data_IF_869390580981
#
_entry.id   IF_869390580981
#
_cell.length_a   1.000
_cell.length_b   1.000
_cell.length_c   1.000
_cell.angle_alpha   90.00
_cell.angle_beta   90.00
_cell.angle_gamma   90.00
#
_symmetry.space_group_name_H-M   'P 1'
#
loop_
_entity.id
_entity.type
_entity.pdbx_description
1 polymer ?
#
# COMPACT_ATOMS: atom_id res chain seq x y z
N UNK A 1 -49.51 25.83 13.33
CA UNK A 1 -47.71 26.05 13.85
C UNK A 1 -47.53 25.23 14.76
N UNK A 2 -46.97 23.79 14.06
CA UNK A 2 -45.58 22.66 14.63
C UNK A 2 -45.42 22.00 13.60
N UNK A 3 -44.02 22.26 13.84
CA UNK A 3 -42.71 21.62 13.25
C UNK A 3 -42.60 20.41 13.89
N UNK A 4 -42.45 18.78 14.14
CA UNK A 4 -41.95 17.42 14.13
C UNK A 4 -40.51 17.47 13.71
N UNK A 5 -39.60 17.80 14.20
CA UNK A 5 -38.35 17.88 13.52
C UNK A 5 -37.91 16.36 14.51
N UNK A 6 -37.66 15.25 13.71
CA UNK A 6 -37.47 14.37 13.61
C UNK A 6 -35.67 14.28 14.14
N UNK A 7 -35.42 13.70 15.38
CA UNK A 7 -34.09 14.06 15.92
C UNK A 7 -33.75 12.13 15.09
N UNK A 8 -32.30 12.19 14.51
CA UNK A 8 -32.07 11.04 14.10
C UNK A 8 -30.67 10.69 15.15
N UNK A 9 -30.49 10.08 15.82
CA UNK A 9 -29.50 9.61 16.83
C UNK A 9 -28.53 8.95 16.17
N UNK A 10 -27.38 9.87 15.20
CA UNK A 10 -26.33 8.83 14.43
C UNK A 10 -25.51 8.30 15.99
N UNK A 11 -25.78 7.22 15.96
CA UNK A 11 -25.03 5.95 16.75
C UNK A 11 -23.85 5.93 16.01
N UNK A 12 -22.71 6.76 16.47
CA UNK A 12 -21.28 7.30 16.19
C UNK A 12 -20.68 5.46 16.96
N UNK A 13 -20.20 4.24 15.69
CA UNK A 13 -18.95 3.89 16.07
C UNK A 13 -17.83 4.08 16.15
N UNK A 14 -17.66 4.04 17.61
CA UNK A 14 -16.24 4.31 18.23
C UNK A 14 -15.43 3.60 17.76
N UNK A 15 -14.61 3.72 16.39
CA UNK A 15 -13.56 2.97 16.01
C UNK A 15 -12.17 3.12 17.11
N UNK A 16 -11.96 1.76 18.01
CA UNK A 16 -11.30 1.86 19.12
C UNK A 16 -9.47 2.21 18.81
N UNK A 17 -9.55 3.45 19.58
CA UNK A 17 -8.02 4.18 19.98
C UNK A 17 -7.64 2.53 20.58
N UNK A 18 -6.39 2.22 19.95
CA UNK A 18 -5.48 1.66 21.04
C UNK A 18 -4.38 2.32 21.13
N UNK A 19 -4.53 2.35 22.47
CA UNK A 19 -3.62 3.31 23.61
C UNK A 19 -2.23 2.47 23.83
N UNK A 20 -1.49 2.62 23.03
CA UNK A 20 -0.06 1.44 23.54
C UNK A 20 0.74 2.28 24.39
N UNK A 21 1.14 2.56 25.75
CA UNK A 21 1.89 3.11 26.39
C UNK A 21 2.87 2.13 26.23
N UNK A 22 4.11 2.87 25.65
CA UNK A 22 5.12 1.97 25.35
C UNK A 22 6.63 2.69 25.00
N UNK A 23 7.02 3.13 26.43
CA UNK A 23 8.63 3.64 26.40
C UNK A 23 9.02 4.22 24.68
N UNK A 24 9.62 5.52 24.78
CA UNK A 24 10.74 5.95 24.30
C UNK A 24 11.52 5.23 23.01
N UNK A 25 11.17 5.80 22.03
CA UNK A 25 11.94 6.12 21.11
C UNK A 25 11.74 7.72 20.43
N UNK A 26 12.29 8.62 20.25
CA UNK A 26 11.76 9.88 19.46
C UNK A 26 12.13 9.73 18.10
N UNK A 27 11.56 9.05 17.24
CA UNK A 27 12.02 8.67 15.42
C UNK A 27 10.41 9.49 15.41
N UNK A 28 10.14 10.88 15.23
CA UNK A 28 9.07 11.26 14.65
C UNK A 28 8.63 10.58 13.25
N UNK A 29 8.43 9.85 12.93
CA UNK A 29 7.71 9.30 12.05
C UNK A 29 6.25 10.17 11.52
N UNK A 30 7.03 11.16 10.54
CA UNK A 30 5.70 12.00 10.05
C UNK A 30 5.45 10.77 8.87
N UNK A 31 4.04 10.00 9.55
CA UNK A 31 2.85 8.88 8.62
C UNK A 31 2.31 10.66 7.75
N UNK A 32 3.34 10.55 6.63
CA UNK A 32 1.99 11.18 5.78
C UNK A 32 0.95 10.28 5.59
N UNK A 33 -0.22 11.01 5.92
CA UNK A 33 -1.91 10.56 6.10
C UNK A 33 -1.73 11.09 4.28
N UNK A 34 -2.14 9.79 3.58
CA UNK A 34 -2.45 10.33 1.89
C UNK A 34 -3.86 10.67 2.54
N UNK A 35 -4.17 11.75 2.58
CA UNK A 35 -5.62 12.03 2.24
C UNK A 35 -6.35 12.78 1.46
N UNK A 36 -5.04 12.58 -0.05
CA UNK A 36 -5.36 13.58 -1.24
C UNK A 36 -4.65 13.30 -1.84
N UNK A 37 -4.89 11.27 -2.92
CA UNK A 37 -4.54 11.20 -3.75
C UNK A 37 -5.43 9.56 -4.28
N UNK A 38 -6.44 9.67 -5.40
CA UNK A 38 -6.82 8.64 -6.19
C UNK A 38 -8.51 8.11 -5.37
N UNK A 39 -8.57 6.98 -5.13
CA UNK A 39 -9.85 6.62 -4.21
C UNK A 39 -9.98 7.28 -2.42
N UNK A 40 -8.83 7.85 -2.18
CA UNK A 40 -8.87 8.16 -0.66
C UNK A 40 -9.67 10.00 -0.61
N UNK A 41 -9.75 10.43 -2.49
CA UNK A 41 -11.09 11.55 -2.32
C UNK A 41 -12.27 11.36 -2.53
N UNK A 42 -12.72 9.99 -2.19
CA UNK A 42 -14.13 9.52 -2.80
C UNK A 42 -14.58 9.16 -1.90
N UNK A 43 -15.87 9.74 -1.68
CA UNK A 43 -16.95 8.82 -0.68
C UNK A 43 -18.21 8.58 -1.61
N UNK A 44 -19.12 7.12 -0.59
CA UNK A 44 -20.11 6.49 -1.47
C UNK A 44 -20.99 7.23 -1.93
N UNK A 45 -21.32 8.58 -1.01
CA UNK A 45 -22.69 9.38 -1.93
C UNK A 45 -22.26 10.80 -2.59
N UNK A 46 -21.11 10.80 -3.16
CA UNK A 46 -20.72 12.11 -3.54
C UNK A 46 -20.46 11.72 -5.50
N UNK A 47 -20.92 13.12 -5.33
CA UNK A 47 -20.87 12.94 -7.04
C UNK A 47 -19.85 14.20 -7.61
N UNK A 48 -18.86 13.09 -8.79
CA UNK A 48 -18.06 13.94 -9.15
C UNK A 48 -17.92 14.18 -10.69
N UNK A 49 -17.06 15.08 -11.07
CA UNK A 49 -17.07 15.58 -12.59
C UNK A 49 -16.52 14.79 -13.16
N UNK A 50 -16.72 14.58 -15.07
CA UNK A 50 -16.00 13.73 -15.22
C UNK A 50 -14.30 13.65 -15.36
N UNK A 51 -13.89 14.82 -14.99
CA UNK A 51 -12.73 15.59 -15.21
C UNK A 51 -12.06 14.72 -13.44
N UNK A 52 -12.92 14.52 -12.72
CA UNK A 52 -11.89 13.75 -11.08
C UNK A 52 -12.55 12.72 -11.38
N UNK A 53 -13.15 12.02 -11.69
CA UNK A 53 -13.41 10.99 -12.07
C UNK A 53 -12.54 9.79 -12.92
N UNK A 54 -12.17 10.73 -13.84
CA UNK A 54 -10.83 10.16 -14.49
C UNK A 54 -9.30 10.35 -14.01
N UNK A 55 -9.08 11.52 -12.93
CA UNK A 55 -8.12 12.07 -12.64
C UNK A 55 -8.16 11.40 -10.98
N UNK A 56 -8.94 10.85 -10.28
CA UNK A 56 -8.79 9.56 -9.21
C UNK A 56 -8.43 8.20 -9.47
N UNK A 57 -9.34 8.10 -10.96
CA UNK A 57 -8.83 6.52 -11.30
C UNK A 57 -7.35 6.54 -11.65
N UNK A 58 -7.07 7.12 -12.41
CA UNK A 58 -5.71 7.01 -12.81
C UNK A 58 -4.86 7.63 -11.64
N UNK A 59 -5.12 8.63 -10.69
CA UNK A 59 -4.19 8.43 -9.59
C UNK A 59 -4.32 7.09 -8.89
N UNK A 60 -5.32 6.48 -8.90
CA UNK A 60 -5.06 5.12 -7.80
C UNK A 60 -4.50 4.17 -8.54
N UNK A 61 -4.41 3.64 -10.38
CA UNK A 61 -3.59 2.61 -10.99
C UNK A 61 -2.11 3.09 -10.96
N UNK A 62 -1.72 4.64 -10.59
CA UNK A 62 -0.27 4.86 -10.42
C UNK A 62 0.24 4.51 -9.30
N UNK A 63 -0.58 4.87 -7.94
CA UNK A 63 -0.25 4.24 -6.59
C UNK A 63 -0.07 2.71 -6.09
N UNK A 64 -0.76 2.31 -6.79
CA UNK A 64 -1.10 0.75 -7.01
C UNK A 64 0.33 0.50 -8.15
N UNK A 65 0.81 0.77 -8.54
CA UNK A 65 1.61 0.34 -9.39
C UNK A 65 3.03 0.66 -8.86
N UNK A 66 3.05 2.44 -8.19
CA UNK A 66 4.38 2.28 -7.50
C UNK A 66 4.26 1.36 -6.07
N UNK A 67 3.32 1.21 -5.74
CA UNK A 67 3.00 0.63 -4.42
C UNK A 67 3.87 -1.03 -4.53
N UNK A 68 3.36 -1.56 -5.80
CA UNK A 68 3.52 -3.00 -5.55
C UNK A 68 5.07 -2.89 -6.33
N UNK A 69 5.53 -2.27 -6.93
CA UNK A 69 7.04 -2.11 -7.78
C UNK A 69 7.74 -1.93 -6.29
N UNK A 70 7.44 -1.00 -5.05
CA UNK A 70 8.51 -0.70 -4.32
C UNK A 70 8.42 -2.48 -3.61
N UNK A 71 7.01 -3.19 -3.25
CA UNK A 71 7.12 -4.32 -2.39
C UNK A 71 8.05 -5.10 -3.42
N UNK A 72 7.86 -5.43 -4.52
CA UNK A 72 8.65 -5.95 -5.23
C UNK A 72 10.08 -6.00 -5.10
N UNK A 73 10.72 -5.01 -4.68
CA UNK A 73 11.99 -4.20 -4.97
C UNK A 73 12.62 -4.81 -3.97
N UNK A 74 11.37 -4.54 -2.72
CA UNK A 74 12.01 -4.46 -1.07
C UNK A 74 11.97 -6.28 -0.76
N UNK A 75 10.99 -6.86 -0.98
CA UNK A 75 10.55 -8.33 -0.64
C UNK A 75 11.20 -9.69 -2.33
N UNK A 76 10.95 -8.89 -3.18
CA UNK A 76 11.55 -9.74 -4.42
C UNK A 76 10.32 -9.90 -4.74
N UNK A 77 10.53 -11.82 -5.85
CA UNK A 77 9.13 -12.23 -6.70
C UNK A 77 8.18 -12.97 -5.88
N UNK A 78 7.31 -12.00 -4.93
CA UNK A 78 5.99 -12.16 -4.12
C UNK A 78 4.80 -12.26 -5.05
N UNK A 79 4.31 -13.61 -4.89
CA UNK A 79 3.27 -13.55 -6.10
C UNK A 79 1.84 -12.96 -4.92
N UNK A 80 1.28 -12.44 -4.78
CA UNK A 80 0.67 -11.62 -6.34
C UNK A 80 1.06 -10.54 -6.98
N UNK A 81 2.07 -9.67 -6.13
CA UNK A 81 2.60 -8.52 -6.50
C UNK A 81 3.43 -8.19 -8.30
N UNK A 82 3.69 -9.67 -8.02
CA UNK A 82 4.91 -9.41 -9.55
C UNK A 82 4.03 -9.60 -10.53
N UNK A 83 2.42 -10.46 -11.21
CA UNK A 83 1.74 -10.69 -11.47
C UNK A 83 0.68 -8.93 -11.93
N UNK A 84 0.05 -8.60 -10.96
CA UNK A 84 -0.77 -7.66 -10.45
C UNK A 84 -0.01 -6.16 -10.89
N UNK A 85 1.11 -6.10 -10.51
CA UNK A 85 1.81 -4.61 -11.18
C UNK A 85 2.22 -4.45 -12.82
N UNK A 86 1.67 -6.12 -13.40
CA UNK A 86 2.27 -6.17 -15.19
C UNK A 86 0.50 -5.54 -15.43
N UNK A 87 -0.84 -5.69 -14.75
CA UNK A 87 -2.07 -5.53 -15.04
C UNK A 87 -1.97 -4.16 -14.69
N UNK A 88 -1.62 -3.11 -13.59
CA UNK A 88 -2.08 -1.86 -13.51
C UNK A 88 -1.38 -0.83 -14.72
N UNK A 89 -0.38 -1.58 -15.61
CA UNK A 89 -0.04 -0.42 -16.52
C UNK A 89 -1.59 -0.79 -17.67
N UNK A 90 -1.86 -1.78 -17.36
CA UNK A 90 -2.87 -1.95 -18.55
C UNK A 90 -3.80 -0.89 -18.17
N UNK A 91 -4.50 -1.07 -17.34
CA UNK A 91 -5.57 -0.07 -16.74
C UNK A 91 -5.30 1.12 -16.66
N UNK A 92 -3.66 1.71 -16.71
CA UNK A 92 -3.12 3.31 -17.22
C UNK A 92 -3.54 3.66 -19.16
N UNK A 93 -3.21 2.15 -19.08
CA UNK A 93 -3.57 2.58 -21.18
C UNK A 93 -4.47 2.49 -21.55
N UNK A 94 -5.29 1.80 -20.48
CA UNK A 94 -7.27 1.78 -20.41
C UNK A 94 -7.59 3.25 -20.41
N UNK A 95 -6.94 4.25 -19.56
CA UNK A 95 -7.79 5.00 -19.48
C UNK A 95 -7.02 6.42 -19.88
N UNK A 96 -5.73 6.44 -20.21
CA UNK A 96 -4.94 7.12 -20.90
C UNK A 96 -5.43 7.94 -22.08
N UNK A 97 -6.57 7.04 -23.25
CA UNK A 97 -7.32 7.74 -24.20
C UNK A 97 -8.96 8.70 -24.05
N UNK A 98 -9.48 7.91 -22.90
CA UNK A 98 -10.32 9.07 -22.12
C UNK A 98 -10.14 10.48 -22.03
N UNK A 99 -8.66 10.57 -21.55
CA UNK A 99 -8.32 12.07 -20.85
C UNK A 99 -8.40 12.63 -22.49
N UNK A 100 -7.56 12.29 -23.55
CA UNK A 100 -7.36 13.03 -24.96
C UNK A 100 -9.03 13.06 -25.32
N UNK A 101 -9.70 12.05 -25.50
CA UNK A 101 -11.23 11.75 -25.97
C UNK A 101 -12.05 13.20 -25.58
N UNK A 102 -12.03 13.74 -24.20
CA UNK A 102 -12.80 14.58 -23.21
C UNK A 102 -12.11 15.76 -23.33
N UNK A 103 -10.82 15.87 -23.51
CA UNK A 103 -9.95 17.23 -23.85
C UNK A 103 -9.52 17.08 -21.65
N UNK A 104 -9.09 16.52 -21.25
CA UNK A 104 -8.79 16.66 -19.88
C UNK A 104 -6.71 16.06 -19.68
N UNK A 105 -6.21 17.30 -19.41
CA UNK A 105 -5.13 17.12 -18.99
C UNK A 105 -4.90 15.83 -17.75
N UNK A 106 -3.97 15.47 -18.36
CA UNK A 106 -2.87 13.89 -17.76
C UNK A 106 -2.82 14.42 -16.32
N UNK A 107 -3.18 13.80 -15.56
CA UNK A 107 -2.17 14.41 -14.22
C UNK A 107 -0.66 13.67 -14.27
N UNK A 108 0.36 14.63 -13.85
CA UNK A 108 1.53 14.07 -13.08
C UNK A 108 1.40 12.79 -12.71
N UNK A 109 2.49 12.15 -12.73
CA UNK A 109 2.49 10.55 -12.38
C UNK A 109 3.87 10.94 -10.76
N UNK A 110 2.94 11.35 -10.00
CA UNK A 110 3.97 11.66 -8.58
C UNK A 110 3.88 10.87 -7.17
N UNK A 111 3.39 9.36 -7.97
CA UNK A 111 2.37 8.41 -6.99
C UNK A 111 4.03 7.98 -6.14
N UNK A 112 4.84 7.87 -6.44
CA UNK A 112 6.02 6.77 -5.71
C UNK A 112 6.65 7.98 -4.17
N UNK A 113 5.58 9.31 -4.40
CA UNK A 113 6.19 10.26 -3.07
C UNK A 113 5.12 10.11 -2.16
N UNK A 114 3.91 8.92 -2.59
CA UNK A 114 2.70 8.74 -1.28
C UNK A 114 2.58 7.11 -0.86
N UNK A 115 3.98 6.44 -1.42
CA UNK A 115 4.03 5.07 -1.09
C UNK A 115 4.75 4.62 0.32
N UNK A 116 4.01 4.20 1.26
CA UNK A 116 4.33 3.54 2.22
C UNK A 116 4.66 1.95 2.28
N UNK A 117 6.11 1.78 2.48
CA UNK A 117 6.26 0.69 2.27
C UNK A 117 5.70 -0.55 3.32
N UNK A 118 5.02 -1.55 3.13
CA UNK A 118 4.69 -2.23 4.65
C UNK A 118 5.85 -3.01 5.11
N UNK A 119 5.81 -3.26 6.51
CA UNK A 119 7.03 -3.93 7.11
C UNK A 119 7.34 -5.62 7.23
N UNK A 120 6.17 -6.06 6.55
CA UNK A 120 6.36 -7.80 6.20
C UNK A 120 5.62 -8.04 4.93
N UNK A 121 6.12 -8.87 4.60
CA UNK A 121 4.95 -9.34 3.19
C UNK A 121 3.44 -9.91 4.01
N UNK A 122 3.22 -10.40 4.96
CA UNK A 122 1.82 -10.43 4.89
C UNK A 122 0.90 -9.20 5.49
N UNK A 123 2.18 -8.24 5.98
CA UNK A 123 1.23 -6.69 6.04
C UNK A 123 1.25 -6.11 4.30
N UNK A 124 2.23 -6.28 3.85
CA UNK A 124 2.18 -6.06 1.97
C UNK A 124 0.47 -6.45 1.71
N UNK A 125 0.18 -7.81 1.85
CA UNK A 125 -0.92 -8.38 0.72
C UNK A 125 -2.00 -8.26 1.84
N UNK A 126 -2.22 -7.24 2.68
CA UNK A 126 -3.25 -6.82 3.70
C UNK A 126 -3.05 -5.44 2.99
N UNK A 127 -2.18 -4.72 2.67
CA UNK A 127 -2.37 -3.03 1.93
C UNK A 127 -2.53 -3.79 0.81
N UNK A 128 -2.71 -4.27 -0.13
CA UNK A 128 -2.84 -5.24 -1.01
C UNK A 128 -4.79 -5.09 -1.37
N UNK A 129 -5.07 -6.07 -0.76
CA UNK A 129 -6.48 -6.32 -0.39
C UNK A 129 -7.12 -4.82 0.22
N UNK A 130 -6.99 -3.81 1.47
CA UNK A 130 -7.27 -2.43 1.69
C UNK A 130 -7.35 -1.93 0.17
N UNK A 131 -6.17 -1.56 -0.74
CA UNK A 131 -6.15 -1.05 -2.22
C UNK A 131 -7.21 -0.94 -3.07
N UNK A 132 -7.15 -2.68 -3.50
CA UNK A 132 -8.46 -3.12 -4.37
C UNK A 132 -10.08 -2.97 -3.84
N UNK A 133 -9.93 -2.97 -2.59
CA UNK A 133 -11.23 -2.55 -1.93
C UNK A 133 -11.59 -1.27 -2.32
N UNK A 134 -10.34 -0.45 -1.76
CA UNK A 134 -11.31 1.01 -2.21
C UNK A 134 -11.30 1.01 -3.59
N UNK A 135 -10.53 0.84 -4.55
CA UNK A 135 -10.48 0.75 -5.63
C UNK A 135 -11.94 0.46 -6.56
N UNK A 136 -12.22 -0.40 -5.50
CA UNK A 136 -14.13 -1.26 -6.03
C UNK A 136 -14.87 -0.40 -5.75
N UNK A 137 -14.67 -0.26 -4.50
CA UNK A 137 -15.90 1.27 -3.77
C UNK A 137 -15.76 2.56 -5.16
N UNK A 138 -14.65 2.60 -5.40
CA UNK A 138 -13.97 4.33 -6.24
C UNK A 138 -15.05 3.89 -7.46
N UNK A 139 -14.95 2.87 -8.06
CA UNK A 139 -15.85 2.16 -9.39
C UNK A 139 -17.20 1.81 -9.52
N UNK A 140 -17.50 1.59 -7.71
CA UNK A 140 -18.97 1.69 -7.68
C UNK A 140 -19.46 2.81 -7.42
N UNK A 141 -18.92 4.02 -6.64
CA UNK A 141 -19.81 5.08 -6.88
C UNK A 141 -19.93 5.84 -8.15
N UNK A 142 -18.66 6.06 -8.91
CA UNK A 142 -18.30 6.71 -10.29
C UNK A 142 -19.48 5.63 -11.11
N UNK A 143 -19.68 4.66 -10.94
CA UNK A 143 -21.17 3.66 -12.10
C UNK A 143 -22.42 3.68 -12.00
N UNK A 144 -22.81 4.43 -10.38
CA UNK A 144 -23.97 5.12 -9.92
C UNK A 144 -24.01 6.42 -10.68
N UNK A 145 -23.12 7.14 -11.02
CA UNK A 145 -24.18 8.23 -11.77
C UNK A 145 -24.34 7.81 -13.01
N UNK A 146 -25.55 8.23 -13.48
CA UNK A 146 -26.45 7.73 -14.50
C UNK A 146 -25.88 8.68 -16.00
N UNK A 147 -25.15 9.68 -16.15
CA UNK A 147 -24.77 10.75 -17.09
C UNK A 147 -23.17 10.36 -17.63
N UNK A 148 -22.84 9.41 -16.98
CA UNK A 148 -21.48 8.69 -17.47
C UNK A 148 -21.47 8.08 -19.03
N UNK A 149 -20.69 8.70 -20.47
CA UNK A 149 -20.06 8.83 -21.52
C UNK A 149 -19.65 6.83 -21.09
N UNK A 150 -20.70 6.17 -22.39
CA UNK A 150 -20.51 4.63 -22.63
C UNK A 150 -19.20 4.42 -22.58
N UNK A 151 -18.31 4.99 -23.37
CA UNK A 151 -16.97 4.59 -23.15
C UNK A 151 -16.16 4.64 -22.10
N UNK A 152 -16.35 5.69 -21.32
CA UNK A 152 -15.77 5.50 -19.66
C UNK A 152 -16.53 4.54 -18.79
N UNK A 153 -17.56 4.45 -19.28
CA UNK A 153 -18.73 3.25 -18.36
C UNK A 153 -17.57 2.00 -18.68
N UNK A 154 -17.60 1.25 -19.70
CA UNK A 154 -16.84 0.24 -20.29
C UNK A 154 -15.45 0.46 -19.72
N UNK A 155 -14.81 1.12 -19.76
CA UNK A 155 -13.44 0.96 -19.00
C UNK A 155 -13.31 1.32 -17.68
N UNK A 156 -14.71 1.75 -17.05
CA UNK A 156 -14.56 1.73 -16.02
C UNK A 156 -15.48 0.55 -14.94
N UNK A 157 -16.15 -0.47 -15.72
CA UNK A 157 -16.63 -1.54 -15.65
C UNK A 157 -15.38 -2.56 -15.60
N UNK A 158 -14.77 -2.64 -16.44
CA UNK A 158 -13.40 -3.39 -17.03
C UNK A 158 -12.18 -3.02 -15.63
N UNK A 159 -11.96 -1.89 -15.18
CA UNK A 159 -11.16 -1.68 -14.06
C UNK A 159 -11.80 -2.18 -12.71
N UNK A 160 -12.90 -2.09 -12.49
CA UNK A 160 -13.64 -2.47 -11.47
C UNK A 160 -13.47 -4.09 -11.42
N UNK A 161 -13.89 -4.57 -12.69
CA UNK A 161 -14.14 -6.18 -12.72
C UNK A 161 -11.87 -6.70 -12.24
N UNK A 162 -11.71 -6.35 -12.98
CA UNK A 162 -9.77 -6.55 -13.00
C UNK A 162 -9.58 -6.10 -11.21
N UNK A 163 -9.61 -4.96 -10.09
CA UNK A 163 -9.70 -4.84 -8.84
C UNK A 163 -10.59 -6.22 -8.19
N UNK A 164 -11.79 -6.33 -8.62
CA UNK A 164 -12.17 -7.89 -8.00
C UNK A 164 -11.18 -9.34 -7.99
N UNK A 165 -11.26 -9.09 -9.30
CA UNK A 165 -9.80 -10.00 -9.40
C UNK A 165 -8.72 -10.38 -8.84
N UNK A 166 -7.63 -9.09 -8.65
CA UNK A 166 -6.93 -8.60 -7.62
C UNK A 166 -6.94 -9.05 -6.56
N UNK A 167 -8.17 -8.34 -5.74
CA UNK A 167 -8.63 -8.78 -4.40
C UNK A 167 -8.54 -10.10 -4.07
N UNK A 168 -9.07 -11.06 -5.09
CA UNK A 168 -9.42 -12.21 -4.92
C UNK A 168 -7.81 -12.83 -4.55
N UNK A 169 -6.64 -12.60 -5.49
CA UNK A 169 -5.53 -13.00 -5.53
C UNK A 169 -4.76 -12.45 -4.36
N UNK A 170 -4.75 -11.58 -3.88
CA UNK A 170 -3.96 -10.85 -2.69
C UNK A 170 -5.35 -11.67 -1.52
N UNK A 171 -6.52 -12.16 -1.31
CA UNK A 171 -6.98 -12.46 -0.07
C UNK A 171 -7.01 -14.49 -0.18
N UNK A 172 -6.59 -15.00 -1.26
CA UNK A 172 -5.70 -16.20 -1.19
C UNK A 172 -4.62 -16.70 -0.80
N UNK A 173 -3.52 -15.74 -1.22
CA UNK A 173 -2.27 -15.94 -0.87
C UNK A 173 -1.87 -15.21 0.50
N UNK A 174 -2.82 -14.43 1.50
CA UNK A 174 -2.52 -14.52 3.05
C UNK A 174 -2.29 -14.98 3.96
N UNK A 175 -2.27 -16.54 3.49
CA UNK A 175 -2.04 -17.78 4.33
C UNK A 175 -0.16 -17.97 3.82
N UNK A 176 -0.03 -17.44 2.60
CA UNK A 176 1.46 -17.92 2.33
C UNK A 176 2.11 -16.85 2.91
N UNK A 177 1.79 -15.50 2.70
CA UNK A 177 2.48 -14.76 3.24
C UNK A 177 3.12 -14.41 4.52
N UNK A 178 2.11 -15.67 5.97
CA UNK A 178 2.66 -15.85 7.03
C UNK A 178 4.12 -16.81 6.85
N UNK A 179 3.87 -17.44 6.07
CA UNK A 179 4.74 -18.58 5.34
C UNK A 179 6.21 -18.19 5.01
N UNK A 180 6.58 -16.94 4.28
CA UNK A 180 6.86 -15.93 3.57
C UNK A 180 7.88 -15.17 5.15
N UNK A 181 7.45 -14.35 6.13
CA UNK A 181 7.85 -13.59 6.98
C UNK A 181 8.73 -14.99 7.85
N UNK A 182 8.16 -15.58 8.50
CA UNK A 182 8.97 -17.11 8.86
C UNK A 182 10.05 -17.19 8.38
N UNK A 183 10.24 -17.56 7.26
CA UNK A 183 11.49 -17.72 6.07
C UNK A 183 11.86 -16.82 6.26
N UNK A 184 11.79 -15.55 6.05
CA UNK A 184 13.06 -14.25 6.08
C UNK A 184 13.19 -14.18 7.78
N UNK A 185 12.45 -14.11 8.80
CA UNK A 185 12.81 -14.29 9.92
C UNK A 185 14.05 -15.25 10.55
N UNK A 186 13.46 -16.78 10.01
CA UNK A 186 14.73 -18.00 10.25
C UNK A 186 16.23 -17.32 9.41
N UNK A 187 15.80 -17.01 8.17
CA UNK A 187 17.45 -16.51 7.32
C UNK A 187 17.93 -15.57 8.04
N UNK A 188 16.78 -14.31 8.49
CA UNK A 188 18.15 -13.58 9.28
C UNK A 188 18.27 -13.98 10.41
N UNK A 189 18.33 -14.47 11.75
CA UNK A 189 18.70 -15.28 12.80
C UNK A 189 19.63 -16.23 11.99
N UNK A 190 19.97 -17.35 11.17
CA UNK A 190 21.09 -17.58 10.84
C UNK A 190 21.97 -16.64 10.57
N UNK A 191 21.87 -15.79 9.75
CA UNK A 191 22.82 -14.99 9.21
C UNK A 191 23.50 -14.00 10.21
N UNK A 192 22.79 -13.78 11.68
CA UNK A 192 22.95 -13.66 12.74
C UNK A 192 23.98 -14.55 13.74
N UNK A 193 23.54 -15.77 13.52
CA UNK A 193 24.66 -16.79 14.35
C UNK A 193 25.56 -17.18 13.57
N UNK A 194 25.96 -17.02 12.01
CA UNK A 194 27.46 -17.10 11.80
C UNK A 194 28.32 -16.34 11.47
N UNK A 195 27.54 -15.05 11.80
CA UNK A 195 29.15 -14.17 11.67
C UNK A 195 29.92 -14.28 13.25
N UNK A 196 29.40 -14.90 14.45
CA UNK A 196 30.12 -14.97 15.29
C UNK A 196 30.65 -15.80 15.49
N UNK A 197 32.06 -15.61 14.49
CA UNK A 197 32.70 -17.28 15.07
C UNK A 197 34.28 -15.98 14.94
N UNK A 198 34.74 -15.93 15.84
CA UNK A 198 36.32 -16.19 16.34
C UNK A 198 36.96 -14.70 15.95
N UNK A 199 36.86 -13.73 17.27
CA UNK A 199 37.63 -12.80 17.31
C UNK A 199 37.88 -12.60 18.97
N UNK A 200 39.05 -13.46 19.16
CA UNK A 200 39.32 -13.55 20.93
C UNK A 200 39.76 -14.66 21.26
N UNK A 201 41.23 -15.30 21.10
CA UNK A 201 42.49 -14.59 22.38
C UNK A 201 43.73 -14.57 21.65
N UNK A 202 44.01 -13.32 21.28
CA UNK A 202 45.41 -13.40 21.36
C UNK A 202 46.11 -12.65 22.28
N UNK A 203 46.15 -13.34 23.68
CA UNK A 203 47.05 -12.85 24.69
C UNK A 203 48.23 -12.86 24.70
N UNK A 204 48.84 -11.82 24.37
CA UNK A 204 50.01 -11.80 24.52
C UNK A 204 50.91 -10.53 25.21
N UNK A 205 51.30 -10.88 26.84
CA UNK A 205 52.63 -10.03 27.34
C UNK A 205 51.67 -9.34 28.88
N UNK A 206 51.99 -10.74 29.95
CA UNK A 206 52.70 -9.87 31.00
C UNK A 206 53.46 -11.18 31.58
N UNK A 207 55.01 -11.41 31.85
CA UNK A 207 55.32 -12.15 32.80
C UNK A 207 57.10 -11.91 32.64
N UNK A 208 58.45 -11.93 33.11
CA UNK A 208 58.58 -10.78 34.12
C UNK A 208 60.27 -10.58 34.08
N UNK A 209 60.80 -9.49 34.48
CA UNK A 209 61.87 -9.08 34.75
C UNK A 209 63.55 -10.14 34.63
N UNK A 210 64.61 -9.74 34.61
CA UNK A 210 65.90 -10.81 34.78
C UNK A 210 67.28 -9.77 33.97
N UNK A 211 67.66 -8.83 34.65
CA UNK A 211 68.83 -8.33 34.67
C UNK A 211 70.17 -9.39 34.06
N UNK A 212 70.82 -8.43 33.32
CA UNK A 212 72.30 -8.49 33.84
C UNK A 212 73.22 -7.73 32.59
N UNK A 213 73.89 -6.80 33.16
CA UNK A 213 74.85 -5.63 32.15
C UNK A 213 76.33 -6.18 32.31
N UNK A 214 76.56 -6.36 31.27
CA UNK A 214 78.33 -6.25 31.61
C UNK A 214 79.04 -5.38 29.79
#
# INVERSE_FOLDING_TARGET
MSKKTVFFIFLGLIIGSFVFVGIGVNASSEYVEVENYGATLVSTDGVYTLEEMLTYAIQDEYLAQATYHAIIEAYGDVKPFSRIVLAEQTHIDLLLPLFETYGIEVPVNDAAQYVVLPDSISSALATGVEAETANIALYETFLAQTDLPDDVRAVFESLQTASEHHLKAFSRDRLLGAGYDLGQMIKNQFKKGSGQGNKGSNNQGQSNQGFCLN
#
